data_IF_020666115080
#
_entry.id   IF_020666115080
#
_cell.length_a   1.000
_cell.length_b   1.000
_cell.length_c   1.000
_cell.angle_alpha   90.00
_cell.angle_beta   90.00
_cell.angle_gamma   90.00
#
_symmetry.space_group_name_H-M   'P 1'
#
loop_
_entity.id
_entity.type
_entity.pdbx_description
1 polymer ?
#
# COMPACT_ATOMS: atom_id res chain seq x y z
N UNK A 1 81.62 36.23 -30.89
CA UNK A 1 80.69 37.42 -30.82
C UNK A 1 79.49 36.48 -30.91
N UNK A 2 79.21 36.31 -29.61
CA UNK A 2 77.70 37.19 -28.95
C UNK A 2 76.87 37.19 -28.57
N UNK A 3 75.78 36.96 -28.43
CA UNK A 3 74.46 37.26 -27.78
C UNK A 3 73.30 36.67 -28.63
N UNK A 4 72.46 35.74 -28.43
CA UNK A 4 71.43 35.66 -28.57
C UNK A 4 70.88 34.55 -27.61
N UNK A 5 70.81 34.11 -26.46
CA UNK A 5 70.35 33.27 -25.84
C UNK A 5 69.78 33.51 -24.13
N UNK A 6 68.69 33.98 -24.46
CA UNK A 6 67.65 34.75 -23.28
C UNK A 6 66.69 35.35 -23.92
N UNK A 7 65.70 34.60 -23.82
CA UNK A 7 63.95 34.80 -23.92
C UNK A 7 63.55 33.77 -23.93
N UNK A 8 63.40 32.49 -23.39
CA UNK A 8 62.45 31.28 -23.38
C UNK A 8 62.08 30.81 -22.39
N UNK A 9 62.06 31.33 -21.42
CA UNK A 9 61.82 30.62 -19.94
C UNK A 9 61.07 31.76 -18.97
N UNK A 10 59.45 32.18 -18.77
CA UNK A 10 58.57 33.31 -18.78
C UNK A 10 57.63 32.78 -19.26
N UNK A 11 56.82 31.35 -20.09
CA UNK A 11 55.68 31.53 -20.67
C UNK A 11 55.29 30.05 -19.87
N UNK A 12 55.59 28.91 -19.16
CA UNK A 12 55.54 28.15 -18.58
C UNK A 12 55.13 27.73 -17.14
N UNK A 13 54.67 29.29 -16.47
CA UNK A 13 54.37 29.62 -15.00
C UNK A 13 53.13 29.84 -14.65
N UNK A 14 52.01 30.34 -16.17
CA UNK A 14 50.87 31.13 -15.88
C UNK A 14 49.76 29.95 -16.01
N UNK A 15 50.16 28.86 -16.97
CA UNK A 15 48.94 27.89 -17.22
C UNK A 15 48.23 26.79 -16.06
N UNK A 16 49.14 26.91 -14.45
CA UNK A 16 48.96 25.77 -14.07
C UNK A 16 47.69 26.35 -12.94
N UNK A 17 47.63 27.41 -13.07
CA UNK A 17 46.40 28.11 -11.49
C UNK A 17 44.79 28.11 -11.95
N UNK A 18 44.85 27.81 -12.82
CA UNK A 18 43.38 27.83 -13.33
C UNK A 18 42.55 26.95 -13.34
N UNK A 19 43.06 25.48 -12.81
CA UNK A 19 42.15 24.26 -12.89
C UNK A 19 41.38 23.59 -11.70
N UNK A 20 41.84 24.45 -10.87
CA UNK A 20 41.47 23.87 -9.31
C UNK A 20 40.24 24.82 -8.56
N UNK A 21 39.40 25.19 -9.26
CA UNK A 21 37.84 25.50 -9.00
C UNK A 21 37.02 24.91 -9.66
N UNK A 22 36.66 23.99 -9.88
CA UNK A 22 35.74 23.14 -10.15
C UNK A 22 35.44 21.87 -9.65
N UNK A 23 35.73 22.30 -8.03
CA UNK A 23 35.34 21.24 -7.48
C UNK A 23 33.46 21.57 -7.31
N UNK A 24 32.92 21.05 -8.33
CA UNK A 24 31.61 20.89 -8.32
C UNK A 24 31.03 20.12 -6.71
N UNK A 25 30.25 20.91 -6.51
CA UNK A 25 29.76 20.25 -5.16
C UNK A 25 28.34 19.38 -5.77
N UNK A 26 28.47 18.29 -5.97
CA UNK A 26 27.65 16.96 -6.52
C UNK A 26 26.54 16.83 -5.01
N UNK A 27 25.72 17.34 -4.89
CA UNK A 27 24.50 17.20 -3.95
C UNK A 27 24.88 15.47 -3.76
N UNK A 28 25.68 15.58 -2.49
CA UNK A 28 25.68 14.14 -1.29
C UNK A 28 24.06 13.75 -1.59
N UNK A 29 23.72 12.75 -2.41
CA UNK A 29 22.36 11.90 -1.80
C UNK A 29 22.42 11.70 -0.18
N UNK A 30 22.08 12.44 0.45
CA UNK A 30 21.90 11.74 1.92
C UNK A 30 21.23 10.75 1.59
N UNK A 31 21.89 9.79 2.17
CA UNK A 31 21.54 8.25 2.98
C UNK A 31 20.15 8.52 3.63
N UNK A 32 19.58 7.40 2.70
CA UNK A 32 18.07 7.77 3.71
C UNK A 32 17.59 7.41 5.15
N UNK A 33 18.46 6.64 5.29
CA UNK A 33 18.69 6.63 7.00
C UNK A 33 19.15 8.34 7.71
N UNK A 34 19.53 8.91 6.84
CA UNK A 34 19.46 10.22 7.72
C UNK A 34 18.06 11.11 7.41
N UNK A 35 17.15 10.75 6.69
CA UNK A 35 15.73 11.52 6.61
C UNK A 35 14.97 11.19 7.97
N UNK A 36 14.18 12.08 8.31
CA UNK A 36 12.93 11.60 9.14
C UNK A 36 12.18 10.82 9.49
N UNK A 37 11.88 10.17 10.14
CA UNK A 37 11.06 8.88 9.81
C UNK A 37 9.60 9.19 9.75
N UNK A 38 8.41 8.37 9.34
CA UNK A 38 6.97 8.73 9.36
C UNK A 38 6.49 7.06 9.95
N UNK A 39 5.78 7.28 10.60
CA UNK A 39 5.90 5.69 11.08
C UNK A 39 4.20 4.86 10.90
N UNK A 40 4.53 4.33 9.75
CA UNK A 40 3.19 3.48 8.86
C UNK A 40 2.70 2.47 10.06
N UNK A 41 1.57 2.24 10.65
CA UNK A 41 0.81 1.14 10.94
C UNK A 41 0.18 -0.12 10.03
N UNK A 42 0.03 -0.83 9.90
CA UNK A 42 -0.08 -2.03 9.09
C UNK A 42 0.32 -3.26 9.51
N UNK A 43 -0.90 -4.28 9.12
CA UNK A 43 -1.22 -5.60 9.72
C UNK A 43 -0.20 -6.56 8.46
N UNK A 44 -0.41 -7.67 8.41
CA UNK A 44 0.15 -8.44 7.48
C UNK A 44 -0.90 -9.03 6.08
N UNK A 45 -0.53 -8.38 5.32
CA UNK A 45 -1.87 -8.28 4.07
C UNK A 45 -0.96 -8.36 2.83
N UNK A 46 -0.30 -9.76 2.33
CA UNK A 46 0.16 -10.02 0.67
C UNK A 46 -0.92 -9.67 -0.30
N UNK A 47 -0.91 -9.11 -1.38
CA UNK A 47 0.97 -8.65 -1.55
C UNK A 47 1.09 -6.80 -1.53
N UNK A 48 0.53 -6.64 -0.39
CA UNK A 48 0.39 -5.08 0.22
C UNK A 48 1.85 -4.81 1.19
N UNK A 49 1.62 -5.75 1.95
CA UNK A 49 2.69 -5.50 3.16
C UNK A 49 2.51 -6.86 3.65
N UNK A 50 3.87 -7.64 3.59
CA UNK A 50 4.11 -8.85 4.50
C UNK A 50 6.04 -8.68 4.64
N UNK A 51 6.24 -10.02 5.62
CA UNK A 51 7.77 -10.54 5.26
C UNK A 51 7.57 -11.14 4.74
N UNK A 52 9.30 -10.76 4.12
CA UNK A 52 9.93 -11.56 3.02
C UNK A 52 10.70 -12.62 4.04
N UNK A 53 11.64 -13.60 3.13
CA UNK A 53 11.99 -14.78 3.75
C UNK A 53 13.22 -14.43 4.49
N UNK A 54 14.14 -13.38 4.64
CA UNK A 54 15.07 -12.22 4.89
C UNK A 54 14.40 -11.79 6.51
N UNK A 55 13.26 -11.59 6.79
CA UNK A 55 12.41 -11.22 7.85
C UNK A 55 12.26 -9.19 7.56
N UNK A 56 12.23 -9.09 6.84
CA UNK A 56 12.32 -7.77 5.90
C UNK A 56 10.75 -7.21 5.82
N UNK A 57 10.11 -6.30 6.22
CA UNK A 57 8.94 -6.04 5.49
C UNK A 57 9.19 -5.24 4.07
N UNK A 58 8.22 -5.76 3.23
CA UNK A 58 7.87 -5.36 2.46
C UNK A 58 6.37 -5.59 1.37
N UNK A 59 6.38 -5.15 0.33
CA UNK A 59 5.05 -5.39 -0.58
C UNK A 59 4.72 -3.93 -1.44
N UNK A 60 3.55 -4.11 -1.99
CA UNK A 60 3.02 -2.96 -3.21
C UNK A 60 3.01 -1.77 -2.09
N UNK A 61 2.20 -1.78 -0.74
CA UNK A 61 2.23 -0.89 -0.11
C UNK A 61 3.86 -0.34 0.61
N UNK A 62 4.54 -0.73 0.62
CA UNK A 62 5.85 -0.61 1.48
C UNK A 62 6.47 -0.03 0.45
N UNK A 63 6.47 -0.74 -1.27
CA UNK A 63 7.48 0.27 -1.98
C UNK A 63 6.97 1.45 -2.56
N UNK A 64 5.61 1.78 -2.38
CA UNK A 64 4.89 3.44 -2.83
C UNK A 64 5.50 4.23 -2.00
N UNK A 65 4.97 3.53 -0.26
CA UNK A 65 5.46 4.54 0.78
C UNK A 65 7.14 4.86 0.94
N UNK A 66 7.43 4.13 0.92
CA UNK A 66 9.21 4.88 0.34
C UNK A 66 9.52 5.16 -0.64
N UNK A 67 9.27 5.63 -1.62
CA UNK A 67 8.93 6.17 -2.48
C UNK A 67 8.29 7.45 -2.27
N UNK A 68 7.27 7.30 -2.21
CA UNK A 68 6.28 8.91 -1.70
C UNK A 68 6.83 9.36 -0.60
N UNK A 69 7.38 8.66 0.72
CA UNK A 69 8.10 10.19 1.72
C UNK A 69 9.12 10.01 1.43
N UNK A 70 10.35 9.01 0.35
CA UNK A 70 11.02 9.57 0.37
C UNK A 70 11.47 11.19 -0.75
N UNK A 71 10.17 10.95 -1.08
CA UNK A 71 9.88 12.51 -2.17
C UNK A 71 9.34 13.77 -1.13
N UNK A 72 8.70 13.57 -0.37
CA UNK A 72 8.38 13.90 0.61
C UNK A 72 10.05 14.79 2.07
N UNK A 73 11.02 14.36 1.36
CA UNK A 73 11.93 14.22 1.97
C UNK A 73 11.72 13.52 3.66
N UNK A 74 11.10 12.39 3.53
CA UNK A 74 11.00 11.40 4.86
C UNK A 74 11.59 9.72 4.66
N UNK A 75 11.50 9.22 5.70
CA UNK A 75 11.49 7.63 5.47
C UNK A 75 10.59 7.16 6.06
N UNK A 76 10.07 6.08 5.12
CA UNK A 76 8.80 5.41 5.49
C UNK A 76 9.86 4.26 7.05
N UNK A 77 8.87 3.90 7.77
CA UNK A 77 9.21 3.15 9.19
C UNK A 77 7.85 2.04 9.48
N UNK A 78 7.73 0.82 8.71
CA UNK A 78 6.56 0.17 9.07
C UNK A 78 6.41 -0.26 10.39
N UNK A 79 5.43 -0.28 11.14
CA UNK A 79 5.28 -1.31 12.49
C UNK A 79 3.65 -2.29 12.44
N UNK A 80 3.42 -3.61 12.60
CA UNK A 80 2.63 -4.34 12.63
C UNK A 80 1.79 -3.86 14.15
N UNK A 81 0.79 -3.68 13.83
CA UNK A 81 -0.35 -2.89 14.66
C UNK A 81 -1.37 -4.22 14.81
N UNK A 82 -2.06 -4.23 16.32
CA UNK A 82 -3.37 -4.25 16.49
C UNK A 82 -4.47 -3.69 15.41
N UNK A 83 -4.89 -4.39 14.71
CA UNK A 83 -5.95 -4.08 13.12
C UNK A 83 -6.83 -3.50 13.74
N UNK A 84 -7.31 -3.56 15.15
CA UNK A 84 -8.46 -2.85 16.04
C UNK A 84 -8.64 -1.72 17.08
N UNK A 85 -7.62 -1.59 16.55
CA UNK A 85 -6.49 -0.29 17.47
C UNK A 85 -5.95 0.88 16.47
N UNK A 86 -6.08 0.37 14.72
CA UNK A 86 -5.55 1.33 14.00
C UNK A 86 -5.91 2.43 14.80
N UNK A 87 -7.14 2.57 14.67
CA UNK A 87 -7.69 4.67 14.96
C UNK A 87 -7.38 5.16 16.04
N UNK A 88 -7.72 4.27 17.48
CA UNK A 88 -6.81 4.76 18.39
C UNK A 88 -5.25 5.20 18.27
N UNK A 89 -4.16 4.35 18.14
CA UNK A 89 -2.68 4.12 17.34
C UNK A 89 -2.43 6.00 16.68
N UNK A 90 -3.62 5.83 15.40
CA UNK A 90 -2.93 7.22 14.65
C UNK A 90 -3.68 8.31 15.11
N UNK A 91 -4.41 8.30 15.98
CA UNK A 91 -4.91 9.64 16.71
C UNK A 91 -4.01 9.97 17.88
N UNK A 92 -3.54 8.73 18.24
CA UNK A 92 -2.89 9.03 19.76
C UNK A 92 -0.93 9.71 19.13
N UNK A 93 -0.88 9.47 18.10
CA UNK A 93 0.48 9.62 17.35
C UNK A 93 1.39 8.61 17.58
N UNK A 94 0.73 7.44 18.29
CA UNK A 94 2.07 6.25 18.25
C UNK A 94 2.52 5.67 16.64
N UNK A 95 1.49 5.87 15.72
CA UNK A 95 1.93 6.31 14.32
C UNK A 95 1.32 7.41 13.76
N UNK A 96 2.14 7.33 12.77
CA UNK A 96 1.53 8.84 11.57
C UNK A 96 0.60 8.66 11.06
N UNK A 97 0.51 7.17 10.39
CA UNK A 97 -0.60 7.10 9.61
C UNK A 97 -0.64 5.80 9.30
N UNK A 98 -2.41 4.96 8.80
CA UNK A 98 -2.12 3.60 8.30
C UNK A 98 -2.12 3.43 6.87
N UNK A 99 -1.11 2.61 6.69
CA UNK A 99 -0.97 2.42 5.26
C UNK A 99 -1.44 0.73 5.02
N UNK A 100 -2.59 -0.02 4.40
CA UNK A 100 -2.53 -1.39 4.29
C UNK A 100 -4.07 -1.69 3.48
N UNK A 101 -3.86 -1.28 2.24
CA UNK A 101 -4.69 -1.42 1.62
C UNK A 101 -5.88 -1.24 2.05
N UNK A 102 -5.95 0.08 2.23
CA UNK A 102 -7.00 0.33 3.33
C UNK A 102 -8.39 1.41 2.94
N UNK A 103 -9.64 0.82 2.73
CA UNK A 103 -10.63 1.37 1.79
C UNK A 103 -11.00 2.41 2.48
N UNK A 104 -11.31 3.60 1.83
CA UNK A 104 -11.85 5.10 1.62
C UNK A 104 -13.39 4.74 1.97
N UNK A 105 -14.16 4.19 1.25
CA UNK A 105 -15.29 4.09 1.26
C UNK A 105 -15.97 4.16 2.95
N UNK A 106 -17.05 4.85 3.03
CA UNK A 106 -17.85 5.12 4.47
C UNK A 106 -17.08 5.54 5.44
N UNK A 107 -15.89 6.01 5.21
CA UNK A 107 -14.75 6.23 6.13
C UNK A 107 -13.58 7.82 6.04
N UNK A 108 -14.97 8.16 4.97
CA UNK A 108 -14.51 10.00 4.18
C UNK A 108 -14.37 11.06 5.34
N UNK A 109 -15.10 10.85 6.13
CA UNK A 109 -15.03 11.89 7.59
C UNK A 109 -14.29 11.46 8.73
N UNK A 110 -13.61 10.35 8.68
CA UNK A 110 -12.85 9.67 10.15
C UNK A 110 -11.57 9.81 10.03
N UNK A 111 -11.48 10.17 9.16
CA UNK A 111 -9.49 10.59 8.67
C UNK A 111 -9.68 11.68 7.73
N UNK A 112 -7.94 11.82 8.18
CA UNK A 112 -7.79 13.11 6.80
C UNK A 112 -7.06 12.07 5.62
N UNK A 113 -7.38 12.06 4.36
CA UNK A 113 -7.04 11.08 3.75
C UNK A 113 -6.40 11.64 2.43
N UNK A 114 -5.39 10.94 1.97
CA UNK A 114 -4.10 10.86 0.85
C UNK A 114 -4.77 9.79 -0.08
N UNK A 115 -4.61 9.62 -1.10
CA UNK A 115 -5.60 8.73 -2.56
C UNK A 115 -6.58 9.40 -3.00
N UNK A 116 -7.66 8.44 -3.74
CA UNK A 116 -7.31 7.08 -3.97
C UNK A 116 -5.86 6.73 -4.87
N UNK A 117 -5.20 6.03 -3.84
CA UNK A 117 -3.96 5.73 -4.87
C UNK A 117 -3.88 4.58 -5.68
N UNK A 118 -4.82 3.49 -5.44
CA UNK A 118 -5.55 2.42 -6.17
C UNK A 118 -6.71 2.25 -5.96
N UNK A 119 -7.22 1.78 -6.98
CA UNK A 119 -9.02 1.17 -6.70
C UNK A 119 -8.55 -0.67 -6.57
N UNK A 120 -9.73 -1.00 -5.84
CA UNK A 120 -9.73 -2.57 -4.96
C UNK A 120 -10.59 -2.87 -5.10
N UNK A 121 -11.05 -4.19 -5.24
CA UNK A 121 -12.66 -5.09 -5.02
C UNK A 121 -11.87 -5.46 -4.08
N UNK A 122 -12.92 -5.59 -3.24
CA UNK A 122 -13.81 -6.62 -1.96
C UNK A 122 -14.47 -7.47 -2.78
N UNK A 123 -14.13 -8.76 -2.45
CA UNK A 123 -14.67 -10.22 -3.14
C UNK A 123 -15.35 -11.36 -2.39
N UNK A 124 -16.19 -12.23 -2.67
CA UNK A 124 -16.41 -13.48 -1.37
C UNK A 124 -15.44 -14.44 -2.73
N UNK A 125 -14.71 -15.04 -1.99
CA UNK A 125 -14.39 -16.49 -2.15
C UNK A 125 -14.88 -17.53 -1.63
N UNK A 126 -14.94 -18.64 -2.32
CA UNK A 126 -15.14 -20.08 -1.44
C UNK A 126 -14.63 -21.08 -1.82
N UNK A 127 -14.80 -22.34 -1.40
CA UNK A 127 -14.04 -23.44 -2.17
C UNK A 127 -14.54 -23.77 -3.60
N UNK A 128 -13.64 -24.44 -4.49
CA UNK A 128 -13.94 -24.30 -5.90
C UNK A 128 -14.92 -25.37 -6.45
N UNK A 129 -14.95 -26.37 -5.06
CA UNK A 129 -15.35 -27.46 -4.85
C UNK A 129 -17.08 -27.70 -4.60
N UNK A 130 -17.56 -26.35 -3.49
CA UNK A 130 -18.77 -26.32 -3.14
C UNK A 130 -20.02 -26.07 -3.50
N UNK A 131 -19.72 -26.17 -4.84
CA UNK A 131 -21.19 -25.45 -5.68
C UNK A 131 -21.98 -24.42 -5.51
N UNK A 132 -21.23 -23.38 -4.87
CA UNK A 132 -21.72 -21.99 -4.51
C UNK A 132 -21.12 -21.02 -5.24
N UNK A 133 -21.94 -20.19 -6.06
CA UNK A 133 -21.34 -19.73 -8.00
C UNK A 133 -22.04 -18.42 -7.00
N UNK A 134 -22.96 -17.75 -6.72
CA UNK A 134 -23.66 -16.38 -6.12
C UNK A 134 -23.66 -16.28 -5.10
N UNK A 135 -23.78 -14.80 -4.51
CA UNK A 135 -23.95 -14.44 -3.65
C UNK A 135 -25.34 -14.80 -2.74
N UNK A 136 -26.03 -15.50 -3.36
CA UNK A 136 -27.44 -15.89 -3.07
C UNK A 136 -27.44 -17.13 -2.41
N UNK A 137 -26.36 -18.34 -3.05
CA UNK A 137 -25.95 -19.35 -2.56
C UNK A 137 -25.36 -19.26 -0.88
N UNK A 138 -25.39 -18.28 -0.94
CA UNK A 138 -24.46 -17.81 1.39
C UNK A 138 -25.59 -17.65 1.98
N UNK A 139 -27.27 -18.20 1.53
CA UNK A 139 -27.74 -18.41 2.53
C UNK A 139 -27.48 -19.29 3.79
N UNK A 140 -27.61 -19.36 4.83
CA UNK A 140 -27.54 -19.98 5.82
C UNK A 140 -26.04 -21.01 5.71
N UNK A 141 -25.33 -19.99 5.11
CA UNK A 141 -23.78 -20.30 5.24
C UNK A 141 -22.87 -19.72 6.22
N UNK A 142 -21.64 -19.90 6.64
CA UNK A 142 -20.72 -19.72 7.59
C UNK A 142 -19.70 -18.62 6.83
N UNK A 143 -19.37 -17.52 7.10
CA UNK A 143 -18.30 -16.51 6.73
C UNK A 143 -17.61 -15.90 7.45
N UNK A 144 -15.89 -16.27 7.42
CA UNK A 144 -14.94 -15.50 8.14
C UNK A 144 -14.85 -13.85 7.51
N UNK A 145 -13.92 -13.35 8.42
CA UNK A 145 -13.77 -11.97 7.63
C UNK A 145 -12.88 -11.01 9.01
N UNK A 146 -12.20 -10.26 8.61
CA UNK A 146 -11.35 -9.42 9.20
C UNK A 146 -12.20 -8.86 9.81
N UNK A 147 -11.45 -8.81 11.78
CA UNK A 147 -12.70 -8.31 12.74
C UNK A 147 -12.33 -6.57 12.36
N UNK A 148 -13.14 -5.72 12.15
CA UNK A 148 -13.20 -4.17 11.78
C UNK A 148 -12.73 -3.84 10.37
N UNK A 149 -12.76 -4.56 9.73
CA UNK A 149 -12.77 -4.71 7.63
C UNK A 149 -13.61 -4.35 7.59
N UNK A 150 -13.89 -3.78 5.95
CA UNK A 150 -15.01 -3.10 5.26
C UNK A 150 -15.79 -4.40 4.98
N UNK A 151 -15.36 -5.78 4.48
CA UNK A 151 -17.07 -7.34 4.12
C UNK A 151 -17.29 -7.19 5.79
N UNK A 152 -16.89 -6.85 6.81
CA UNK A 152 -17.61 -7.24 8.23
C UNK A 152 -18.64 -5.90 8.68
N UNK A 153 -18.03 -4.97 8.31
CA UNK A 153 -19.11 -3.76 8.50
C UNK A 153 -20.23 -4.14 7.27
N UNK A 154 -20.46 -4.28 6.12
CA UNK A 154 -21.11 -4.53 4.89
C UNK A 154 -21.50 -5.64 5.56
N UNK A 155 -21.41 -6.92 6.19
CA UNK A 155 -22.11 -7.65 6.54
C UNK A 155 -23.09 -7.90 7.74
N UNK A 156 -22.40 -6.87 8.73
CA UNK A 156 -22.96 -6.83 10.03
C UNK A 156 -24.19 -5.88 9.82
N UNK A 157 -23.96 -4.62 9.22
CA UNK A 157 -25.07 -4.00 8.60
C UNK A 157 -26.38 -4.15 8.40
N UNK A 158 -26.00 -5.50 6.84
CA UNK A 158 -27.24 -6.11 6.21
C UNK A 158 -27.72 -5.60 5.40
N UNK A 159 -28.86 -6.08 4.38
CA UNK A 159 -29.51 -5.10 3.38
C UNK A 159 -30.02 -6.26 2.52
N UNK A 160 -30.68 -6.05 1.65
CA UNK A 160 -31.39 -6.71 0.88
C UNK A 160 -30.42 -7.52 -0.05
N UNK A 161 -29.40 -7.20 -0.82
CA UNK A 161 -28.28 -7.53 -1.19
C UNK A 161 -27.01 -8.87 -0.42
N UNK A 162 -27.44 -8.23 0.96
CA UNK A 162 -26.60 -9.31 2.24
C UNK A 162 -26.93 -10.96 2.64
N UNK A 163 -26.84 -11.44 2.07
CA UNK A 163 -26.94 -13.20 2.05
C UNK A 163 -27.34 -13.14 3.99
N UNK A 164 -28.40 -13.93 4.14
CA UNK A 164 -28.60 -14.35 5.45
C UNK A 164 -28.09 -15.54 6.15
N UNK A 165 -26.33 -15.02 6.29
CA UNK A 165 -25.64 -15.85 6.83
C UNK A 165 -26.25 -16.72 7.99
N UNK A 166 -25.54 -18.29 8.32
CA UNK A 166 -25.77 -18.83 9.76
C UNK A 166 -24.80 -18.13 10.76
N UNK A 167 -23.34 -17.83 10.06
CA UNK A 167 -22.72 -17.00 10.97
C UNK A 167 -21.95 -16.08 10.25
N UNK A 168 -21.37 -15.19 10.78
CA UNK A 168 -20.21 -14.20 10.28
C UNK A 168 -19.06 -14.27 11.49
N UNK A 169 -18.10 -14.76 11.29
CA UNK A 169 -17.11 -15.06 12.21
C UNK A 169 -15.95 -14.00 11.87
N UNK A 170 -15.87 -12.82 12.47
CA UNK A 170 -14.74 -11.99 12.80
C UNK A 170 -13.53 -12.06 13.34
N UNK A 171 -12.49 -12.30 12.62
CA UNK A 171 -11.53 -12.77 13.17
C UNK A 171 -10.01 -11.45 13.05
N UNK A 172 -9.50 -11.32 14.50
CA UNK A 172 -8.06 -10.24 14.09
C UNK A 172 -7.09 -10.32 13.46
N UNK A 173 -6.68 -12.06 13.08
CA UNK A 173 -5.80 -12.53 11.71
C UNK A 173 -6.06 -12.66 10.22
N UNK A 174 -5.75 -12.50 9.57
CA UNK A 174 -6.49 -12.58 8.10
C UNK A 174 -5.67 -13.81 7.65
N UNK A 175 -4.86 -13.94 7.90
CA UNK A 175 -4.19 -15.59 7.40
C UNK A 175 -4.80 -17.12 8.33
N UNK A 176 -6.08 -16.62 9.33
CA UNK A 176 -6.20 -17.56 10.08
C UNK A 176 -7.78 -17.50 9.03
N UNK A 177 -8.77 -16.40 8.12
CA UNK A 177 -9.95 -16.33 7.81
C UNK A 177 -9.21 -17.17 6.30
N UNK A 178 -8.25 -17.38 5.98
CA UNK A 178 -8.15 -17.89 4.53
C UNK A 178 -8.13 -19.24 5.03
N UNK A 179 -6.93 -19.69 6.09
CA UNK A 179 -6.68 -21.21 6.55
C UNK A 179 -8.09 -21.58 6.61
N UNK A 180 -8.93 -20.92 7.56
CA UNK A 180 -10.45 -21.38 7.56
C UNK A 180 -10.99 -21.88 6.30
N UNK A 181 -11.23 -21.25 5.25
CA UNK A 181 -12.01 -21.81 3.97
C UNK A 181 -11.01 -22.80 3.46
N UNK A 182 -9.60 -23.26 3.28
CA UNK A 182 -8.72 -23.76 2.76
C UNK A 182 -9.52 -24.99 3.57
N UNK A 183 -9.15 -25.51 5.11
CA UNK A 183 -9.72 -26.28 5.48
C UNK A 183 -11.04 -26.63 5.70
N UNK A 184 -12.01 -25.92 5.34
CA UNK A 184 -13.79 -26.24 5.39
C UNK A 184 -14.11 -25.37 6.42
N UNK A 185 -13.50 -25.07 7.50
CA UNK A 185 -14.05 -24.49 9.11
C UNK A 185 -15.04 -23.37 8.44
N UNK A 186 -14.97 -22.77 7.24
CA UNK A 186 -15.92 -21.66 6.88
C UNK A 186 -16.58 -22.01 5.35
N UNK A 187 -17.79 -21.58 4.72
CA UNK A 187 -18.02 -21.83 3.52
C UNK A 187 -17.57 -20.91 2.55
N UNK A 188 -17.26 -19.39 3.27
CA UNK A 188 -16.59 -18.02 2.58
C UNK A 188 -15.80 -17.22 2.84
N UNK A 189 -15.40 -16.60 2.52
CA UNK A 189 -14.57 -15.39 3.12
C UNK A 189 -14.71 -14.33 2.19
N UNK A 190 -14.42 -13.15 2.68
CA UNK A 190 -14.54 -11.94 2.03
C UNK A 190 -13.27 -11.16 2.39
N UNK A 191 -12.78 -10.53 1.22
CA UNK A 191 -11.18 -9.79 1.53
C UNK A 191 -10.76 -9.37 0.15
N UNK A 192 -10.00 -8.13 0.07
CA UNK A 192 -9.94 -7.78 -1.13
C UNK A 192 -8.79 -8.59 -1.97
N UNK A 193 -9.69 -8.74 -3.60
CA UNK A 193 -9.60 -9.52 -4.58
C UNK A 193 -7.91 -10.05 -4.73
N UNK A 194 -7.09 -9.40 -5.01
CA UNK A 194 -5.38 -9.27 -4.91
C UNK A 194 -4.67 -10.48 -4.12
N UNK A 195 -5.40 -9.88 -2.53
CA UNK A 195 -4.89 -10.44 -1.74
C UNK A 195 -5.43 -12.29 -1.44
N UNK A 196 -6.75 -12.43 -1.91
CA UNK A 196 -7.21 -13.35 -1.73
C UNK A 196 -6.30 -14.55 -3.16
N UNK A 197 -6.49 -14.02 -4.19
CA UNK A 197 -5.27 -14.13 -5.46
C UNK A 197 -3.74 -15.13 -5.13
N UNK A 198 -3.76 -13.88 -4.14
CA UNK A 198 -2.17 -14.21 -3.56
C UNK A 198 -1.82 -15.62 -3.00
N UNK A 199 -3.17 -15.61 -1.64
CA UNK A 199 -3.24 -16.92 -1.11
C UNK A 199 -2.93 -17.81 -1.55
N UNK A 200 -4.39 -17.78 -2.82
CA UNK A 200 -4.27 -19.14 -3.68
C UNK A 200 -2.98 -19.25 -4.36
N UNK A 201 -2.32 -18.92 -4.63
CA UNK A 201 -0.76 -18.66 -5.56
C UNK A 201 0.05 -19.31 -4.87
N UNK A 202 0.43 -18.91 -3.50
CA UNK A 202 1.68 -19.00 -2.64
C UNK A 202 1.22 -20.38 -1.82
N UNK A 203 -0.22 -20.91 -1.54
CA UNK A 203 -0.52 -21.95 -0.74
C UNK A 203 -1.20 -22.92 -1.64
N UNK A 204 -1.19 -22.54 -3.20
CA UNK A 204 -2.06 -23.56 -3.89
C UNK A 204 -3.64 -23.85 -3.46
N UNK A 205 -3.47 -22.67 -2.98
CA UNK A 205 -5.77 -22.72 -2.48
C UNK A 205 -6.47 -22.71 -3.37
N UNK A 206 -7.54 -23.76 -3.90
CA UNK A 206 -8.32 -24.13 -4.76
C UNK A 206 -9.57 -23.14 -4.44
N UNK A 207 -9.87 -21.79 -4.72
CA UNK A 207 -10.88 -21.26 -4.36
C UNK A 207 -11.27 -20.73 -5.51
N UNK A 208 -12.65 -20.27 -5.75
CA UNK A 208 -13.37 -19.37 -6.59
C UNK A 208 -13.94 -18.41 -6.19
N UNK A 209 -13.54 -17.19 -6.28
CA UNK A 209 -14.22 -15.80 -6.48
C UNK A 209 -15.26 -15.56 -6.93
N UNK A 210 -16.50 -15.45 -6.23
CA UNK A 210 -17.40 -15.05 -7.42
C UNK A 210 -17.46 -13.53 -7.84
N UNK A 211 -18.09 -13.58 -8.88
CA UNK A 211 -17.67 -12.86 -10.03
C UNK A 211 -18.78 -11.34 -9.34
N UNK A 212 -19.21 -11.23 -8.94
CA UNK A 212 -20.09 -9.77 -8.46
C UNK A 212 -19.33 -9.51 -6.63
N UNK A 213 -18.96 -8.49 -7.04
CA UNK A 213 -17.72 -7.77 -6.15
C UNK A 213 -18.54 -7.55 -4.87
N UNK A 214 -18.28 -7.39 -3.62
CA UNK A 214 -19.19 -7.28 -2.74
C UNK A 214 -18.98 -5.09 -2.56
N UNK A 215 -18.04 -4.44 -2.82
CA UNK A 215 -17.23 -3.59 -3.00
C UNK A 215 -16.84 -3.34 -4.39
N UNK A 216 -16.20 -2.33 -5.06
CA UNK A 216 -15.47 -1.70 -5.64
C UNK A 216 -14.99 -0.26 -5.07
N UNK A 217 -13.94 0.04 -4.11
CA UNK A 217 -13.59 1.24 -3.62
C UNK A 217 -11.93 1.89 -3.82
N UNK A 218 -11.84 3.16 -3.73
CA UNK A 218 -11.01 3.68 -3.60
C UNK A 218 -9.62 2.88 -2.01
N UNK A 219 -8.04 2.94 -2.33
CA UNK A 219 -7.29 2.73 -1.37
C UNK A 219 -6.59 3.91 -1.29
N UNK A 220 -6.61 4.04 -0.11
CA UNK A 220 -6.04 5.07 0.68
C UNK A 220 -4.95 5.12 1.91
N UNK A 221 -4.01 6.37 1.88
CA UNK A 221 -3.83 6.24 3.48
C UNK A 221 -4.19 7.17 4.45
N UNK A 222 -4.71 6.79 5.70
CA UNK A 222 -5.45 7.51 6.59
C UNK A 222 -4.30 8.05 7.55
N UNK A 223 -4.60 9.48 7.62
CA UNK A 223 -3.88 10.29 8.83
C UNK A 223 -4.72 10.85 10.01
N UNK A 224 -4.80 10.52 10.77
CA UNK A 224 -5.01 11.41 12.40
C UNK A 224 -6.11 12.95 11.76
N UNK A 225 -7.34 12.48 11.92
CA UNK A 225 -8.74 14.01 11.55
C UNK A 225 -7.58 14.89 11.96
N UNK A 226 -7.06 15.09 13.31
CA UNK A 226 -6.85 16.31 13.87
C UNK A 226 -5.23 16.33 13.27
N UNK A 227 -4.54 15.51 12.27
CA UNK A 227 -3.11 15.65 12.20
C UNK A 227 -2.91 17.73 11.54
N UNK A 228 -2.02 18.42 11.91
CA UNK A 228 -1.72 19.81 11.60
C UNK A 228 -0.82 20.04 10.77
N UNK A 229 -0.07 18.78 10.68
CA UNK A 229 1.18 18.64 9.63
C UNK A 229 1.41 18.85 8.06
N UNK A 230 0.12 18.88 8.06
CA UNK A 230 -0.58 18.62 6.35
C UNK A 230 -0.02 17.42 5.34
N UNK A 231 0.74 16.11 5.99
CA UNK A 231 1.02 15.31 5.77
C UNK A 231 0.36 14.55 4.33
N UNK A 232 -1.19 14.08 4.74
CA UNK A 232 -2.07 14.21 3.74
C UNK A 232 -2.21 14.78 2.36
N UNK A 233 -2.05 15.89 2.61
CA UNK A 233 -2.10 17.33 1.17
C UNK A 233 -0.83 17.07 0.32
N UNK A 234 0.48 16.77 1.01
CA UNK A 234 1.66 16.68 0.51
C UNK A 234 2.23 14.93 0.05
N UNK A 235 1.32 14.18 0.26
CA UNK A 235 1.36 12.68 -0.17
C UNK A 235 0.33 12.77 -1.11
N UNK A 236 -1.18 13.31 -1.42
CA UNK A 236 -1.43 13.69 -2.46
C UNK A 236 -0.81 14.33 -3.54
N UNK A 237 0.30 15.20 -3.57
CA UNK A 237 0.89 15.91 -4.88
C UNK A 237 2.17 14.87 -5.25
N UNK A 238 2.22 13.91 -4.30
CA UNK A 238 3.34 12.94 -4.70
C UNK A 238 3.02 12.06 -5.20
N UNK A 239 1.60 11.95 -5.02
CA UNK A 239 1.04 10.51 -5.78
C UNK A 239 0.94 10.95 -7.15
N UNK A 240 0.31 12.08 -7.76
CA UNK A 240 -0.03 12.64 -8.51
C UNK A 240 1.36 13.02 -9.16
N UNK A 241 2.26 13.17 -8.73
CA UNK A 241 3.89 12.98 -9.53
C UNK A 241 4.30 12.11 -9.97
N UNK A 242 3.93 10.95 -9.35
CA UNK A 242 4.27 9.34 -9.18
C UNK A 242 3.40 8.84 -10.66
N UNK A 243 2.10 9.29 -10.44
CA UNK A 243 1.07 9.22 -11.68
C UNK A 243 1.83 9.84 -12.90
N UNK A 244 1.96 10.95 -12.84
CA UNK A 244 2.65 11.74 -14.04
C UNK A 244 4.09 11.13 -14.89
N UNK A 245 5.13 10.76 -13.72
CA UNK A 245 6.07 10.46 -14.11
C UNK A 245 6.47 8.52 -14.75
N UNK A 246 5.53 7.72 -14.18
CA UNK A 246 5.38 6.39 -14.60
C UNK A 246 5.21 5.59 -13.47
N UNK A 247 6.32 6.36 -12.20
CA UNK A 247 6.78 5.58 -11.21
C UNK A 247 5.45 4.64 -10.11
N UNK A 248 4.60 5.08 -10.41
CA UNK A 248 3.20 4.42 -9.38
C UNK A 248 3.02 3.44 -10.68
N UNK A 249 2.50 3.00 -11.91
CA UNK A 249 2.53 2.67 -12.48
C UNK A 249 3.41 0.97 -12.25
N UNK A 250 4.47 1.45 -12.95
CA UNK A 250 5.97 0.85 -12.44
C UNK A 250 6.26 -0.05 -11.26
N UNK A 251 5.66 0.73 -9.87
CA UNK A 251 5.24 0.00 -8.92
C UNK A 251 4.40 -0.96 -8.88
N UNK A 252 3.28 -1.03 -9.02
CA UNK A 252 1.91 -1.35 -9.01
C UNK A 252 2.46 -2.97 -9.94
N UNK A 253 2.73 -2.82 -11.19
CA UNK A 253 2.91 -3.63 -12.40
C UNK A 253 4.06 -5.09 -11.36
N UNK A 254 4.78 -4.86 -10.63
CA UNK A 254 5.92 -5.92 -9.97
C UNK A 254 4.81 -6.71 -9.26
N UNK A 255 3.35 -6.01 -8.56
CA UNK A 255 2.65 -6.82 -7.62
C UNK A 255 1.70 -7.37 -8.44
N UNK A 256 0.78 -6.50 -8.92
CA UNK A 256 -0.51 -6.73 -9.54
C UNK A 256 -0.25 -7.01 -11.09
N UNK A 257 -1.16 -7.97 -11.49
CA UNK A 257 -1.06 -8.69 -13.25
C UNK A 257 -1.81 -7.37 -13.90
N UNK A 258 -2.72 -6.61 -13.21
CA UNK A 258 -3.40 -5.54 -14.00
C UNK A 258 -3.36 -4.46 -13.64
N UNK A 259 -1.94 -3.86 -13.61
CA UNK A 259 -1.80 -2.14 -12.82
C UNK A 259 -2.68 -1.15 -13.51
N UNK A 260 -3.03 -1.21 -14.89
CA UNK A 260 -3.90 -0.05 -15.39
C UNK A 260 -5.26 -0.05 -14.69
N UNK A 261 -5.68 -0.89 -14.42
CA UNK A 261 -7.23 -1.17 -13.70
C UNK A 261 -7.09 -1.13 -12.35
N UNK A 262 -6.26 -1.08 -12.07
CA UNK A 262 -5.83 -0.82 -10.30
C UNK A 262 -5.30 0.38 -10.36
N UNK A 263 -5.52 1.34 -10.94
CA UNK A 263 -5.04 2.61 -11.00
C UNK A 263 -6.03 3.92 -12.01
N UNK A 264 -7.00 3.19 -12.17
CA UNK A 264 -8.35 3.94 -12.47
C UNK A 264 -9.04 4.42 -11.64
N UNK A 265 -8.59 5.38 -10.92
CA UNK A 265 -9.05 5.80 -9.84
C UNK A 265 -9.85 7.23 -10.06
N UNK A 266 -10.13 7.68 -11.23
CA UNK A 266 -10.99 8.70 -11.20
C UNK A 266 -12.12 7.91 -12.02
N UNK A 267 -12.36 6.63 -12.16
CA UNK A 267 -13.63 6.16 -12.87
C UNK A 267 -14.19 5.53 -11.34
N UNK A 268 -13.96 5.65 -10.05
CA UNK A 268 -14.59 5.96 -9.02
C UNK A 268 -15.75 7.27 -8.76
N UNK A 269 -15.21 8.43 -9.45
CA UNK A 269 -16.34 9.78 -9.30
C UNK A 269 -17.25 9.69 -9.81
N UNK A 270 -17.73 8.33 -10.60
CA UNK A 270 -18.98 8.48 -11.63
C UNK A 270 -19.94 7.33 -11.18
#
# INVERSE_FOLDING_TARGET
MIKHKRLRRASALFAALSALLLSGCAPSAASDSALPALTVGSDTYPPYVYMDNNGDITGLDVEIAEEAFRRMGYRAEFTTIDWEKKTELVDSGEIDCIWDCFSMEGRENDYQWAGPYLVSRQVVAVDAQSGIETMSDLAGKTIAVQATGKPEAIFLRGGADVPAFRNIISLADRGVQYAMLDCGYTDAIAAHEEAIRQYMKDYGANFRILDEPLLVTGIGVAFSKNDTRGLAAQLNEVFEQMREDGSMEKLVGKYLDDPAHSLEVDALEQ
#
